data_IF_968274729951
#
_entry.id   IF_968274729951
#
_cell.length_a   1.000
_cell.length_b   1.000
_cell.length_c   1.000
_cell.angle_alpha   90.00
_cell.angle_beta   90.00
_cell.angle_gamma   90.00
#
_symmetry.space_group_name_H-M   'P 1'
#
loop_
_entity.id
_entity.type
_entity.pdbx_description
1 polymer ?
#
# COMPACT_ATOMS: atom_id res chain seq x y z
N UNK A 1 11.25 -0.69 19.34
CA UNK A 1 11.30 -1.22 17.72
C UNK A 1 10.28 -0.62 16.89
N UNK A 2 8.82 -0.48 17.31
CA UNK A 2 8.31 0.01 16.17
C UNK A 2 8.49 1.31 15.80
N UNK A 3 8.65 2.05 16.40
CA UNK A 3 9.23 3.91 16.43
C UNK A 3 10.96 3.73 15.53
N UNK A 4 11.46 2.84 16.07
CA UNK A 4 12.71 2.88 14.73
C UNK A 4 12.22 2.77 13.34
N UNK A 5 11.26 1.20 13.29
CA UNK A 5 10.77 1.09 11.94
C UNK A 5 10.19 2.42 11.37
N UNK A 6 9.40 3.32 12.07
CA UNK A 6 9.23 4.11 11.33
C UNK A 6 9.77 5.20 10.90
N UNK A 7 10.88 5.50 11.72
CA UNK A 7 11.80 6.33 11.72
C UNK A 7 12.51 5.97 10.42
N UNK A 8 13.33 4.72 10.13
CA UNK A 8 13.71 4.44 8.89
C UNK A 8 12.50 4.83 7.79
N UNK A 9 11.46 4.17 7.75
CA UNK A 9 10.63 4.13 6.51
C UNK A 9 10.76 5.56 6.41
N UNK A 10 10.26 6.54 7.23
CA UNK A 10 10.47 8.45 6.95
C UNK A 10 11.42 8.48 6.56
N UNK A 11 13.17 7.74 6.90
CA UNK A 11 14.01 8.70 6.11
C UNK A 11 14.19 8.23 4.62
N UNK A 12 13.80 6.80 4.85
CA UNK A 12 13.65 6.21 2.82
C UNK A 12 12.70 7.21 2.09
N UNK A 13 11.61 7.85 2.65
CA UNK A 13 10.66 8.68 1.94
C UNK A 13 11.52 9.97 1.88
N UNK A 14 12.32 10.42 2.61
CA UNK A 14 12.67 11.74 2.88
C UNK A 14 13.89 11.50 1.85
N UNK A 15 15.09 10.54 1.38
CA UNK A 15 15.52 9.76 0.56
C UNK A 15 15.01 9.84 -0.66
N UNK A 16 14.01 9.58 -1.46
CA UNK A 16 12.97 9.62 -2.70
C UNK A 16 12.94 10.79 -2.68
N UNK A 17 12.61 11.96 -1.63
CA UNK A 17 12.24 13.17 -2.28
C UNK A 17 13.45 13.88 -2.35
N UNK A 18 14.43 13.72 -1.62
CA UNK A 18 15.84 14.19 -2.28
C UNK A 18 16.11 14.21 -3.43
N UNK A 19 15.47 12.12 -4.09
CA UNK A 19 16.19 12.16 -5.67
C UNK A 19 15.51 12.98 -6.39
N UNK A 20 14.10 12.89 -5.92
CA UNK A 20 13.43 14.01 -7.01
C UNK A 20 14.28 15.38 -7.35
N UNK A 21 14.34 16.09 -6.20
CA UNK A 21 15.30 16.87 -6.45
C UNK A 21 16.53 16.94 -7.59
N UNK A 22 17.09 16.09 -7.29
CA UNK A 22 18.80 15.92 -8.08
C UNK A 22 18.15 15.93 -9.48
N UNK A 23 16.76 14.56 -9.24
CA UNK A 23 16.65 14.46 -11.03
C UNK A 23 15.85 15.71 -12.03
N UNK A 24 15.25 16.38 -11.20
CA UNK A 24 15.03 18.03 -11.52
C UNK A 24 16.20 19.08 -11.59
N UNK A 25 16.98 19.15 -10.78
CA UNK A 25 18.42 19.64 -10.88
C UNK A 25 19.33 19.41 -12.37
N UNK A 26 19.20 18.07 -12.55
CA UNK A 26 19.87 17.26 -13.66
C UNK A 26 19.34 18.10 -15.02
N UNK A 27 17.60 17.73 -15.29
CA UNK A 27 17.54 18.51 -16.07
C UNK A 27 17.49 20.00 -16.49
N UNK A 28 17.43 20.74 -15.60
CA UNK A 28 18.02 21.96 -15.47
C UNK A 28 19.07 22.01 -16.05
N UNK A 29 20.40 21.55 -15.37
CA UNK A 29 21.69 21.60 -16.08
C UNK A 29 21.37 20.96 -17.12
N UNK A 30 20.90 20.03 -17.47
CA UNK A 30 21.00 19.74 -19.14
C UNK A 30 20.50 20.15 -20.06
N UNK A 31 19.20 21.15 -19.73
CA UNK A 31 18.55 22.09 -20.85
C UNK A 31 19.58 23.53 -20.73
N UNK A 32 20.35 24.02 -19.61
CA UNK A 32 21.76 24.82 -19.92
C UNK A 32 22.59 24.79 -20.93
N UNK A 33 22.96 23.51 -20.52
CA UNK A 33 24.27 22.79 -21.38
C UNK A 33 24.33 22.75 -22.87
N UNK A 34 22.85 22.35 -23.31
CA UNK A 34 22.59 22.18 -24.86
C UNK A 34 21.90 23.06 -25.08
N UNK A 35 21.51 24.04 -24.48
CA UNK A 35 21.16 25.65 -24.43
C UNK A 35 19.46 24.99 -25.92
N UNK A 36 19.03 23.70 -25.02
CA UNK A 36 17.79 23.17 -25.81
C UNK A 36 16.56 23.27 -25.07
N UNK A 37 15.84 24.20 -25.75
CA UNK A 37 14.48 24.80 -25.14
C UNK A 37 13.31 23.89 -24.99
N UNK A 38 13.35 22.25 -25.79
CA UNK A 38 12.56 21.33 -25.76
C UNK A 38 12.63 21.06 -24.26
N UNK A 39 14.03 20.53 -23.62
CA UNK A 39 14.37 20.01 -22.20
C UNK A 39 13.49 20.86 -21.62
N UNK A 40 13.17 22.37 -21.87
CA UNK A 40 13.05 23.33 -20.66
C UNK A 40 11.37 23.23 -20.66
N UNK A 41 10.81 22.83 -21.91
CA UNK A 41 9.18 22.64 -21.98
C UNK A 41 8.71 21.65 -21.44
N UNK A 42 9.23 20.16 -21.89
CA UNK A 42 9.53 19.11 -21.11
C UNK A 42 9.55 19.13 -20.20
N UNK A 43 10.13 19.82 -18.95
CA UNK A 43 10.61 20.08 -17.70
C UNK A 43 9.09 20.79 -17.07
N UNK A 44 8.88 22.11 -17.92
CA UNK A 44 7.47 22.66 -17.47
C UNK A 44 6.59 21.77 -17.25
N UNK A 45 6.13 21.29 -18.54
CA UNK A 45 4.70 20.13 -18.48
C UNK A 45 4.46 19.19 -17.40
N UNK A 46 6.28 18.71 -16.93
CA UNK A 46 5.90 18.00 -15.83
C UNK A 46 6.17 18.35 -14.33
N UNK A 47 6.35 19.80 -14.06
CA UNK A 47 6.37 20.66 -13.29
C UNK A 47 4.81 20.32 -11.96
N UNK A 48 3.52 20.19 -12.28
CA UNK A 48 2.57 19.55 -12.01
C UNK A 48 2.88 18.65 -10.64
N UNK A 49 2.98 17.65 -11.67
CA UNK A 49 2.74 16.41 -11.57
C UNK A 49 3.67 16.21 -10.63
N UNK A 50 5.05 16.75 -10.30
CA UNK A 50 5.92 16.51 -9.55
C UNK A 50 6.03 17.13 -8.34
N UNK A 51 5.14 18.49 -8.77
CA UNK A 51 4.61 19.15 -7.64
C UNK A 51 3.72 18.02 -6.08
N UNK A 52 2.87 17.34 -7.24
CA UNK A 52 1.84 16.42 -6.42
C UNK A 52 2.76 15.52 -6.07
N UNK A 53 3.77 14.91 -6.50
CA UNK A 53 4.26 13.76 -6.02
C UNK A 53 5.18 14.31 -4.72
N UNK A 54 5.78 15.73 -4.88
CA UNK A 54 6.24 16.43 -4.14
C UNK A 54 5.48 15.82 -2.66
N UNK A 55 4.57 16.56 -2.74
CA UNK A 55 3.42 17.09 -1.49
C UNK A 55 3.39 15.95 -0.83
N UNK A 56 3.32 14.62 -1.72
CA UNK A 56 2.72 13.43 -0.95
C UNK A 56 4.02 13.40 -0.68
N UNK A 57 5.17 13.14 -0.88
CA UNK A 57 6.51 12.56 -0.44
C UNK A 57 6.26 13.27 0.57
N UNK A 58 6.74 14.79 0.93
CA UNK A 58 6.52 15.38 2.03
C UNK A 58 5.47 15.28 2.84
N UNK A 59 4.51 14.59 2.86
CA UNK A 59 3.09 14.65 3.77
C UNK A 59 3.42 13.37 4.34
N UNK A 60 4.01 11.86 3.11
CA UNK A 60 4.73 10.57 3.91
C UNK A 60 5.28 10.81 5.23
N UNK A 61 6.50 11.30 5.11
CA UNK A 61 7.58 11.77 5.85
C UNK A 61 7.28 11.61 6.99
N UNK A 62 5.90 12.63 7.25
CA UNK A 62 6.06 12.69 8.25
C UNK A 62 4.69 11.47 8.80
N UNK A 63 3.83 11.06 8.32
CA UNK A 63 2.64 10.27 8.20
C UNK A 63 3.89 8.94 8.57
N UNK A 64 5.07 8.00 8.05
CA UNK A 64 5.74 7.47 8.41
C UNK A 64 6.20 7.73 9.74
N UNK A 65 7.01 8.77 9.76
CA UNK A 65 7.93 8.93 11.09
C UNK A 65 7.02 8.52 12.46
N UNK A 66 5.18 9.23 12.35
CA UNK A 66 4.36 9.60 13.58
C UNK A 66 3.83 7.94 13.08
N UNK A 67 4.15 7.24 12.27
CA UNK A 67 3.42 5.41 12.26
C UNK A 67 1.81 6.10 12.30
N UNK A 68 1.63 6.76 11.54
CA UNK A 68 0.13 6.66 10.88
C UNK A 68 -0.08 5.98 9.78
N UNK A 69 -1.49 5.09 9.87
CA UNK A 69 -2.22 4.29 8.57
C UNK A 69 -1.69 5.06 6.82
N UNK A 70 -1.14 4.97 6.53
CA UNK A 70 -0.84 5.20 4.69
C UNK A 70 -1.89 4.46 3.37
N UNK A 71 -1.74 4.73 2.42
CA UNK A 71 -2.68 4.42 1.29
C UNK A 71 -2.34 2.90 0.98
N UNK A 72 -0.75 2.40 1.22
CA UNK A 72 -0.24 1.03 0.81
C UNK A 72 -0.49 0.18 2.49
N UNK A 73 -1.23 0.61 2.89
CA UNK A 73 -1.82 -0.51 3.93
C UNK A 73 -2.83 -0.91 4.24
N UNK A 74 -3.54 -0.23 3.07
CA UNK A 74 -4.94 -0.94 2.98
C UNK A 74 -4.93 -2.81 2.77
N UNK A 75 -3.81 -2.95 2.16
CA UNK A 75 -3.73 -4.71 2.04
C UNK A 75 -3.86 -5.48 3.43
N UNK A 76 -2.59 -5.09 4.16
CA UNK A 76 -2.22 -5.61 5.35
C UNK A 76 -3.72 -5.15 6.64
N UNK A 77 -4.18 -4.33 6.16
CA UNK A 77 -5.09 -3.65 7.16
C UNK A 77 -6.81 -4.88 6.96
N UNK A 78 -6.45 -4.99 5.62
CA UNK A 78 -7.76 -6.29 5.43
C UNK A 78 -7.27 -7.54 5.53
N UNK A 79 -6.04 -7.93 5.61
CA UNK A 79 -5.87 -9.13 6.08
C UNK A 79 -5.90 -9.24 7.59
N UNK A 80 -5.29 -8.20 8.19
CA UNK A 80 -5.55 -8.10 9.99
C UNK A 80 -7.15 -7.99 10.32
N UNK A 81 -7.97 -7.68 9.56
CA UNK A 81 -9.35 -7.91 9.66
C UNK A 81 -10.02 -9.29 9.71
N UNK A 82 -9.26 -10.21 9.80
CA UNK A 82 -9.73 -11.52 9.39
C UNK A 82 -8.65 -12.22 10.78
N UNK A 83 -8.04 -11.85 11.53
CA UNK A 83 -7.04 -12.52 12.25
C UNK A 83 -7.39 -11.86 13.74
N UNK A 84 -7.96 -12.86 14.62
CA UNK A 84 -9.28 -12.84 15.60
C UNK A 84 -7.93 -13.80 16.87
N UNK A 85 -7.40 -14.22 16.44
CA UNK A 85 -6.53 -15.25 17.21
C UNK A 85 -4.69 -14.43 17.27
N UNK A 86 -4.01 -14.96 18.39
CA UNK A 86 -2.86 -14.41 18.91
C UNK A 86 -1.91 -14.48 17.40
N UNK A 87 -1.25 -13.98 16.86
CA UNK A 87 -0.48 -13.93 15.95
C UNK A 87 1.06 -14.61 16.20
N UNK A 88 1.43 -15.20 15.39
CA UNK A 88 2.53 -16.24 15.36
C UNK A 88 3.69 -15.27 14.50
N UNK A 89 4.51 -15.37 14.70
CA UNK A 89 5.71 -14.89 13.96
C UNK A 89 6.63 -15.41 13.46
N UNK A 90 6.97 -14.96 12.21
CA UNK A 90 7.97 -15.31 11.49
C UNK A 90 8.94 -14.34 11.75
N UNK A 91 9.95 -14.10 12.61
CA UNK A 91 10.98 -12.89 13.21
C UNK A 91 11.64 -13.05 11.38
N UNK A 92 12.68 -13.96 11.23
CA UNK A 92 13.22 -13.74 10.25
C UNK A 92 13.15 -12.78 9.01
N UNK A 93 11.69 -13.03 8.67
CA UNK A 93 11.04 -12.19 7.37
C UNK A 93 10.06 -11.18 7.93
N UNK A 94 10.01 -10.74 9.02
CA UNK A 94 9.23 -9.49 9.46
C UNK A 94 7.93 -9.70 9.27
N UNK A 95 6.92 -11.19 9.09
CA UNK A 95 6.23 -11.41 8.87
C UNK A 95 5.01 -11.91 10.14
N UNK A 96 3.79 -12.01 10.30
CA UNK A 96 2.77 -12.24 11.13
C UNK A 96 2.21 -13.51 10.70
N UNK A 97 1.78 -14.52 11.58
CA UNK A 97 0.44 -15.07 10.39
C UNK A 97 -0.80 -15.65 11.65
N UNK A 98 -1.65 -15.55 11.19
CA UNK A 98 -2.91 -16.54 12.09
C UNK A 98 -3.34 -17.97 11.53
N UNK A 99 -3.86 -18.92 12.13
CA UNK A 99 -4.65 -20.34 11.31
C UNK A 99 -6.22 -19.22 12.42
N UNK A 100 -7.06 -18.84 11.07
CA UNK A 100 -8.57 -19.30 11.42
C UNK A 100 -9.52 -19.84 10.99
N UNK A 101 -10.78 -19.39 10.73
CA UNK A 101 -11.53 -20.07 10.48
C UNK A 101 -12.57 -19.10 9.65
N UNK A 102 -12.96 -18.64 8.42
CA UNK A 102 -14.00 -17.81 7.70
C UNK A 102 -14.32 -18.54 6.48
N UNK A 103 -15.69 -18.55 6.77
CA UNK A 103 -17.05 -19.14 5.76
C UNK A 103 -16.91 -20.92 6.20
N UNK A 104 -16.27 -20.90 7.54
CA UNK A 104 -16.00 -22.95 7.85
C UNK A 104 -15.32 -22.90 7.20
N UNK A 105 -14.30 -22.56 6.82
CA UNK A 105 -12.93 -22.85 5.66
C UNK A 105 -11.73 -22.23 6.53
N UNK A 106 -10.93 -23.32 6.90
CA UNK A 106 -9.48 -23.32 7.60
C UNK A 106 -8.80 -22.12 6.48
N UNK A 107 -8.48 -21.09 7.10
CA UNK A 107 -7.87 -20.31 6.63
C UNK A 107 -6.21 -19.79 7.24
N UNK A 108 -5.27 -19.21 6.64
CA UNK A 108 -3.91 -18.77 7.23
C UNK A 108 -3.97 -17.49 6.76
N UNK A 109 -3.73 -16.92 7.47
CA UNK A 109 -4.37 -15.01 7.38
C UNK A 109 -2.27 -14.67 7.13
N UNK A 110 -2.30 -13.97 6.70
CA UNK A 110 -0.81 -14.23 6.42
C UNK A 110 -0.93 -12.28 6.29
N UNK A 111 0.47 -11.40 6.70
CA UNK A 111 0.43 -10.19 6.74
C UNK A 111 2.14 -10.12 7.14
N UNK A 112 2.71 -8.55 6.77
CA UNK A 112 3.98 -7.98 7.49
C UNK A 112 3.45 -7.67 9.34
N UNK A 113 4.75 -7.38 9.71
CA UNK A 113 4.60 -7.22 11.05
C UNK A 113 4.37 -6.11 11.10
N UNK A 114 2.99 -5.29 12.07
CA UNK A 114 2.78 -3.74 12.78
C UNK A 114 3.10 -3.70 13.71
N UNK A 115 2.36 -2.84 14.19
CA UNK A 115 2.24 -1.61 13.44
C UNK A 115 2.93 -0.29 12.96
N UNK A 116 4.37 -1.16 13.24
CA UNK A 116 5.86 -0.18 12.99
C UNK A 116 5.78 -0.24 11.28
N UNK A 117 6.35 0.50 10.66
CA UNK A 117 6.17 0.51 8.76
C UNK A 117 7.47 -0.61 8.17
N UNK A 118 6.48 -1.96 7.67
CA UNK A 118 7.56 -2.81 7.44
C UNK A 118 6.87 -3.34 6.31
N UNK A 119 7.43 -4.01 5.09
CA UNK A 119 6.43 -4.91 4.34
C UNK A 119 7.41 -6.20 4.25
N UNK A 120 8.35 -6.32 5.01
CA UNK A 120 8.44 -7.99 5.27
C UNK A 120 9.35 -8.55 3.92
N UNK A 121 9.96 -10.01 4.18
CA UNK A 121 10.47 -10.59 3.23
C UNK A 121 9.40 -11.55 2.88
N UNK A 122 8.27 -11.06 1.70
CA UNK A 122 7.30 -11.66 1.75
C UNK A 122 7.44 -13.27 0.81
N UNK A 123 8.88 -13.19 -0.19
CA UNK A 123 8.89 -14.41 -0.68
C UNK A 123 9.72 -15.50 0.16
N UNK A 124 10.45 -15.38 0.70
CA UNK A 124 10.60 -16.63 1.97
C UNK A 124 9.81 -17.24 2.74
N UNK A 125 9.16 -15.65 3.52
CA UNK A 125 8.15 -16.23 4.23
C UNK A 125 6.49 -16.96 3.69
N UNK A 126 6.52 -16.70 2.59
CA UNK A 126 5.29 -17.29 1.55
C UNK A 126 5.86 -18.50 1.75
N UNK A 127 6.78 -19.29 0.86
CA UNK A 127 7.50 -20.76 0.66
C UNK A 127 7.44 -21.37 1.83
N UNK A 128 7.99 -20.95 2.71
CA UNK A 128 7.60 -21.59 4.20
C UNK A 128 6.15 -22.10 4.63
N UNK A 129 5.26 -21.15 4.85
CA UNK A 129 3.82 -21.21 4.39
C UNK A 129 3.47 -22.12 3.94
N UNK A 130 3.62 -21.75 2.47
CA UNK A 130 2.96 -22.95 1.27
C UNK A 130 3.76 -24.32 1.77
N UNK A 131 4.67 -24.00 2.08
CA UNK A 131 5.36 -25.67 2.31
C UNK A 131 4.48 -26.56 3.40
N UNK A 132 4.47 -25.65 4.66
CA UNK A 132 4.01 -26.26 5.81
C UNK A 132 2.50 -26.62 5.89
N UNK A 133 1.49 -25.43 5.46
CA UNK A 133 0.04 -25.80 4.87
C UNK A 133 -0.35 -26.54 3.99
N UNK A 134 0.24 -26.17 2.81
CA UNK A 134 -0.30 -26.85 1.80
C UNK A 134 -1.67 -26.61 1.17
N UNK A 135 -1.53 -25.30 1.04
CA UNK A 135 -2.79 -24.78 0.72
C UNK A 135 -3.59 -24.81 -0.94
N UNK A 136 -5.08 -25.19 -1.04
CA UNK A 136 -5.54 -25.04 -1.66
C UNK A 136 -5.71 -23.92 -2.89
N UNK A 137 -5.86 -22.97 -2.28
CA UNK A 137 -5.14 -21.39 -2.92
C UNK A 137 -4.78 -20.49 -2.08
N UNK A 138 -4.11 -19.16 -2.71
CA UNK A 138 -3.68 -18.19 -2.24
C UNK A 138 -4.12 -17.29 -2.78
N UNK A 139 -4.65 -16.28 -1.52
CA UNK A 139 -5.33 -14.86 -2.04
C UNK A 139 -4.66 -14.12 -1.90
N UNK A 140 -4.14 -12.99 -2.61
CA UNK A 140 -2.98 -12.13 -2.36
C UNK A 140 -4.07 -10.24 -2.33
N UNK A 141 -3.78 -9.67 -1.63
CA UNK A 141 -4.46 -8.44 -1.39
C UNK A 141 -3.49 -7.21 -1.50
N UNK A 142 -3.66 -6.13 -2.53
CA UNK A 142 -2.84 -5.22 -2.24
C UNK A 142 -3.35 -3.92 -2.56
N UNK A 143 -2.64 -2.75 -2.73
CA UNK A 143 -2.84 -1.86 -2.82
C UNK A 143 -1.81 -1.41 -4.34
N UNK A 144 -2.81 -1.21 -5.12
CA UNK A 144 -2.27 -0.65 -7.00
C UNK A 144 -2.37 0.49 -7.27
N UNK A 145 -1.72 1.06 -8.05
CA UNK A 145 -1.49 1.82 -9.03
C UNK A 145 -2.79 2.22 -10.35
N UNK A 146 -3.44 3.51 -9.65
CA UNK A 146 -4.57 3.75 -10.42
C UNK A 146 -4.34 4.35 -11.96
N UNK A 147 -5.14 3.97 -12.96
CA UNK A 147 -4.87 4.68 -14.25
C UNK A 147 -5.26 5.87 -14.02
N UNK A 148 -5.60 7.09 -14.71
CA UNK A 148 -6.31 8.27 -14.66
C UNK A 148 -7.83 8.07 -14.77
N UNK A 149 -7.95 7.55 -15.65
CA UNK A 149 -9.63 7.02 -16.04
C UNK A 149 -10.41 5.90 -15.02
N UNK A 150 -9.24 5.37 -14.03
CA UNK A 150 -10.20 4.67 -12.68
C UNK A 150 -10.20 5.24 -11.77
N UNK A 151 -11.33 4.83 -10.64
CA UNK A 151 -11.76 5.64 -9.54
C UNK A 151 -10.96 5.24 -8.70
N UNK A 152 -10.60 6.06 -7.58
CA UNK A 152 -9.35 5.56 -6.22
C UNK A 152 -10.71 5.09 -5.24
N UNK A 153 -10.14 4.14 -5.10
CA UNK A 153 -10.65 2.75 -3.87
C UNK A 153 -11.57 1.95 -4.86
N UNK A 154 -11.38 2.05 -5.78
CA UNK A 154 -11.88 0.69 -7.04
C UNK A 154 -11.39 -0.83 -6.55
N UNK A 155 -12.31 -1.65 -6.82
CA UNK A 155 -11.26 -3.14 -6.71
C UNK A 155 -10.90 -3.81 -7.99
N UNK A 156 -9.75 -4.65 -8.18
CA UNK A 156 -10.50 -4.96 -9.25
C UNK A 156 -9.37 -6.74 -9.17
N UNK A 157 -10.34 -8.21 -9.54
CA UNK A 157 -10.10 -8.99 -9.24
C UNK A 157 -9.29 -9.74 -10.12
N UNK A 158 -8.07 -10.60 -10.47
CA UNK A 158 -7.18 -11.05 -11.06
C UNK A 158 -6.61 -12.69 -10.60
N UNK A 159 -5.53 -13.04 -11.65
CA UNK A 159 -5.16 -14.26 -11.59
C UNK A 159 -3.76 -13.80 -11.04
N UNK A 160 -2.85 -14.64 -10.00
CA UNK A 160 -1.55 -14.17 -9.92
C UNK A 160 -1.19 -13.30 -8.22
N UNK A 161 -0.22 -13.30 -8.24
CA UNK A 161 0.17 -12.50 -7.16
C UNK A 161 0.30 -10.63 -7.51
N UNK A 162 -0.52 -10.22 -6.63
CA UNK A 162 -0.60 -8.58 -6.36
C UNK A 162 0.39 -8.50 -5.78
N UNK A 163 1.59 -7.48 -6.28
CA UNK A 163 2.36 -7.00 -5.65
C UNK A 163 3.36 -6.08 -6.10
N UNK A 164 4.07 -5.11 -5.78
CA UNK A 164 4.40 -4.44 -6.59
C UNK A 164 6.14 -4.40 -6.51
N UNK A 165 7.05 -3.68 -6.98
CA UNK A 165 8.74 -3.77 -6.74
C UNK A 165 8.88 -4.59 -8.00
N UNK A 166 10.58 -4.71 -7.43
CA UNK A 166 11.50 -5.56 -8.26
C UNK A 166 10.77 -6.68 -8.95
N UNK A 167 9.51 -7.25 -8.65
CA UNK A 167 9.03 -8.78 -9.05
C UNK A 167 9.55 -9.84 -8.74
N UNK A 168 11.00 -9.74 -8.09
CA UNK A 168 11.72 -11.21 -7.25
C UNK A 168 10.93 -12.03 -5.98
N UNK A 169 10.12 -11.04 -5.18
CA UNK A 169 8.95 -11.82 -4.25
C UNK A 169 8.09 -12.02 -5.12
N UNK A 170 7.84 -11.41 -5.96
CA UNK A 170 6.54 -12.25 -7.03
C UNK A 170 6.63 -13.93 -7.73
N UNK A 171 8.23 -13.30 -8.34
CA UNK A 171 8.67 -14.63 -8.82
C UNK A 171 8.49 -16.30 -8.09
N UNK A 172 9.01 -15.76 -6.83
CA UNK A 172 9.29 -16.91 -5.82
C UNK A 172 8.16 -17.43 -5.34
N UNK A 173 6.99 -16.67 -5.21
CA UNK A 173 5.87 -17.23 -4.52
C UNK A 173 4.70 -17.77 -5.87
N UNK A 174 4.95 -17.26 -7.18
CA UNK A 174 4.31 -17.12 -8.02
C UNK A 174 4.92 -18.75 -9.18
N UNK A 175 6.23 -19.14 -8.96
CA UNK A 175 7.12 -20.31 -9.21
C UNK A 175 6.52 -21.35 -7.98
N UNK A 176 6.86 -20.97 -6.83
CA UNK A 176 6.11 -22.17 -5.81
C UNK A 176 4.52 -22.65 -6.10
N UNK A 177 3.98 -22.02 -5.97
CA UNK A 177 2.36 -21.84 -6.10
C UNK A 177 2.10 -22.82 -7.51
N UNK A 178 3.07 -22.47 -8.49
CA UNK A 178 2.90 -23.38 -10.22
C UNK A 178 3.41 -24.45 -9.89
N UNK A 179 4.77 -24.74 -9.42
CA UNK A 179 4.95 -26.40 -9.26
C UNK A 179 4.32 -26.81 -8.13
N UNK A 180 3.10 -26.42 -7.56
CA UNK A 180 2.28 -27.62 -6.73
C UNK A 180 0.73 -27.31 -7.18
N UNK A 181 0.42 -26.44 -8.42
CA UNK A 181 -0.79 -26.24 -9.04
C UNK A 181 -1.66 -25.70 -7.65
N UNK A 182 -1.15 -24.72 -7.30
CA UNK A 182 -1.96 -24.12 -6.59
C UNK A 182 -2.78 -22.71 -7.31
N UNK A 183 -3.64 -22.65 -7.31
CA UNK A 183 -4.10 -21.50 -7.58
C UNK A 183 -4.13 -19.89 -6.79
N UNK A 184 -3.99 -18.88 -7.39
CA UNK A 184 -3.31 -17.54 -7.26
C UNK A 184 -4.70 -16.44 -7.16
N UNK A 185 -5.40 -16.27 -6.58
CA UNK A 185 -6.38 -15.40 -6.84
C UNK A 185 -5.18 -13.73 -6.56
N UNK A 186 -5.69 -12.26 -6.81
CA UNK A 186 -5.32 -11.51 -7.06
C UNK A 186 -6.32 -10.64 -6.85
N UNK A 187 -6.66 -9.44 -5.56
CA UNK A 187 -7.55 -8.55 -5.28
C UNK A 187 -6.52 -7.35 -5.15
N UNK A 188 -6.80 -5.70 -6.45
CA UNK A 188 -6.39 -5.10 -6.32
C UNK A 188 -6.98 -3.71 -5.95
N UNK A 189 -6.85 -2.90 -4.90
CA UNK A 189 -7.24 -1.60 -4.14
C UNK A 189 -6.66 -0.60 -5.08
N UNK A 190 -7.42 0.38 -6.27
CA UNK A 190 -6.67 1.09 -7.24
C UNK A 190 -6.42 2.76 -6.60
N UNK A 191 -5.56 3.19 -6.20
CA UNK A 191 -5.26 4.36 -5.17
C UNK A 191 -4.02 5.39 -6.51
N UNK A 192 -4.14 6.15 -5.61
CA UNK A 192 -3.03 6.96 -6.85
C UNK A 192 -1.82 6.71 -6.16
N UNK A 193 -0.88 6.76 -7.28
CA UNK A 193 0.53 6.09 -6.42
C UNK A 193 1.08 7.26 -5.48
N UNK A 194 0.67 8.44 -5.89
CA UNK A 194 1.30 9.12 -4.73
C UNK A 194 1.00 9.06 -2.85
N UNK A 195 -0.17 8.66 -3.09
CA UNK A 195 -1.12 8.08 -1.75
C UNK A 195 -0.69 7.14 -1.12
N UNK A 196 0.31 6.39 -2.06
CA UNK A 196 0.72 5.11 -1.27
C UNK A 196 1.47 5.27 -0.03
N UNK A 197 2.34 6.34 -0.65
CA UNK A 197 3.46 6.56 1.00
C UNK A 197 2.73 7.65 1.88
N UNK A 198 1.61 8.41 1.61
CA UNK A 198 0.82 9.53 2.59
C UNK A 198 -0.15 9.19 3.38
N UNK A 199 -1.51 9.87 4.34
CA UNK A 199 -2.41 9.33 4.80
C UNK A 199 -3.23 8.96 3.62
N UNK A 200 -3.78 7.74 4.45
CA UNK A 200 -4.96 6.75 3.57
C UNK A 200 -6.25 7.74 3.22
N UNK A 201 -6.17 7.70 1.77
CA UNK A 201 -7.30 8.53 1.45
C UNK A 201 -8.78 7.84 1.92
N UNK A 202 -9.71 8.71 2.14
CA UNK A 202 -11.69 8.03 1.88
C UNK A 202 -11.80 7.23 1.00
N UNK A 203 -11.18 7.36 -0.62
CA UNK A 203 -11.45 6.51 -1.10
C UNK A 203 -11.22 5.34 -1.07
N UNK A 204 -9.65 5.17 -1.00
CA UNK A 204 -8.51 4.02 -0.45
C UNK A 204 -9.86 3.39 0.78
N UNK A 205 -10.07 4.15 1.81
CA UNK A 205 -10.24 3.78 2.90
C UNK A 205 -11.93 2.69 2.99
N UNK A 206 -12.89 3.32 1.88
CA UNK A 206 -13.78 3.18 1.79
C UNK A 206 -13.90 1.93 0.96
N UNK A 207 -13.13 1.35 0.26
CA UNK A 207 -12.48 -0.44 -0.50
C UNK A 207 -12.79 -1.31 0.79
N UNK A 208 -11.98 -1.29 1.52
CA UNK A 208 -12.19 -1.70 2.89
C UNK A 208 -12.83 -3.14 3.02
N UNK A 209 -14.26 -2.55 3.14
CA UNK A 209 -15.24 -3.91 3.61
C UNK A 209 -15.35 -4.24 1.80
N UNK A 210 -15.62 -4.05 0.63
CA UNK A 210 -15.70 -4.17 -0.42
C UNK A 210 -14.52 -5.34 -0.22
N UNK A 211 -13.27 -5.02 -0.26
CA UNK A 211 -12.15 -5.95 -0.60
C UNK A 211 -11.93 -7.05 0.58
N UNK A 212 -12.94 -7.12 2.01
CA UNK A 212 -13.28 -8.07 2.75
C UNK A 212 -14.29 -8.97 1.91
N UNK A 213 -15.12 -8.13 1.52
CA UNK A 213 -16.68 -9.40 1.10
C UNK A 213 -15.69 -10.03 -0.52
N UNK A 214 -15.06 -9.29 -1.01
CA UNK A 214 -14.01 -9.86 -1.83
C UNK A 214 -13.17 -11.50 -1.70
N UNK A 215 -12.46 -11.06 -0.37
CA UNK A 215 -11.68 -12.54 0.31
C UNK A 215 -12.45 -13.57 0.11
N UNK A 216 -13.74 -12.88 1.58
CA UNK A 216 -14.73 -14.35 1.83
C UNK A 216 -15.43 -14.75 0.72
N UNK A 217 -15.74 -14.31 -0.68
CA UNK A 217 -16.05 -14.79 -1.43
C UNK A 217 -15.17 -15.59 -2.83
N UNK A 218 -13.95 -15.35 -2.33
CA UNK A 218 -12.55 -16.05 -3.10
C UNK A 218 -12.34 -17.43 -2.22
N UNK A 219 -12.20 -17.37 -0.78
CA UNK A 219 -11.95 -18.33 -0.18
C UNK A 219 -13.21 -19.63 -0.11
N UNK A 220 -14.53 -19.05 -0.45
CA UNK A 220 -16.04 -20.06 -0.27
C UNK A 220 -15.36 -20.64 -1.84
N UNK A 221 -15.12 -20.63 -2.92
CA UNK A 221 -14.32 -20.90 -4.33
C UNK A 221 -13.10 -22.56 -4.35
N UNK A 222 -12.99 -22.68 -2.58
CA UNK A 222 -11.69 -23.69 -1.88
C UNK A 222 -12.86 -24.89 -1.84
N UNK A 223 -12.51 -25.58 -1.91
CA UNK A 223 -13.27 -27.01 -1.55
C UNK A 223 -13.04 -27.72 -0.45
N UNK A 224 -11.81 -27.83 -0.08
CA UNK A 224 -11.61 -28.67 0.66
C UNK A 224 -10.16 -28.57 1.25
N UNK A 225 -9.11 -27.88 0.96
CA UNK A 225 -7.95 -27.76 1.40
C UNK A 225 -8.10 -26.43 2.42
N UNK A 226 -7.00 -25.98 2.67
CA UNK A 226 -6.91 -24.60 3.56
C UNK A 226 -6.34 -23.46 2.33
N UNK A 227 -6.82 -22.31 2.93
CA UNK A 227 -6.99 -20.77 2.09
C UNK A 227 -5.89 -20.14 2.74
N UNK A 228 -4.75 -19.63 1.74
CA UNK A 228 -3.79 -18.69 2.58
C UNK A 228 -4.57 -17.77 1.78
N UNK A 229 -4.06 -16.40 2.88
CA UNK A 229 -4.36 -15.30 2.41
C UNK A 229 -3.27 -14.10 3.37
N UNK A 230 -2.63 -13.12 1.97
CA UNK A 230 -2.01 -12.62 1.83
C UNK A 230 -2.32 -11.08 1.88
N UNK A 231 -2.01 -10.37 2.69
CA UNK A 231 -2.40 -8.77 2.90
C UNK A 231 -0.61 -7.98 3.03
N UNK A 232 -0.90 -7.50 1.27
CA UNK A 232 0.86 -7.09 1.08
C UNK A 232 0.63 -5.94 1.12
N UNK A 233 1.41 -4.93 1.41
CA UNK A 233 1.74 -3.63 1.57
C UNK A 233 2.58 -3.48 3.10
N UNK A 234 2.93 -1.88 3.25
CA UNK A 234 3.59 -1.53 4.52
C UNK A 234 2.36 -1.55 5.71
N UNK A 235 2.72 -2.32 6.44
CA UNK A 235 1.92 -1.92 7.42
C UNK A 235 2.00 -0.86 9.34
N UNK A 236 2.44 0.47 8.52
CA UNK A 236 2.35 1.47 9.27
C UNK A 236 1.02 1.78 9.62
N UNK A 237 1.17 1.93 10.90
CA UNK A 237 -0.42 2.32 11.93
C UNK A 237 -1.27 1.01 11.77
N UNK A 238 -0.88 -0.06 11.12
CA UNK A 238 -1.95 -1.10 11.19
C UNK A 238 -1.19 -2.34 12.56
N UNK A 239 -2.26 -2.75 13.44
CA UNK A 239 -1.68 -3.96 14.10
C UNK A 239 -2.09 -5.13 13.48
N UNK A 240 -1.49 -6.10 14.27
CA UNK A 240 -1.33 -7.73 13.83
C UNK A 240 -2.92 -8.38 14.30
N UNK A 241 -3.85 -7.58 14.52
CA UNK A 241 -5.09 -8.20 15.19
C UNK A 241 -6.55 -7.64 14.87
N UNK A 242 -7.54 -7.66 14.70
CA UNK A 242 -8.64 -7.12 14.19
C UNK A 242 -9.27 -5.97 15.44
N UNK A 243 -9.19 -6.15 16.90
CA UNK A 243 -9.06 -5.22 17.77
C UNK A 243 -7.92 -4.02 17.64
N UNK A 244 -6.80 -4.01 17.11
CA UNK A 244 -6.16 -3.15 16.97
C UNK A 244 -6.23 -2.32 15.61
N UNK A 245 -7.39 -2.27 14.60
CA UNK A 245 -8.21 -1.59 13.24
C UNK A 245 -9.17 -0.87 14.11
N UNK A 246 -9.34 -0.72 15.48
CA UNK A 246 -10.24 0.67 15.91
C UNK A 246 -9.42 1.44 16.26
N UNK A 247 -8.17 1.59 16.54
CA UNK A 247 -7.16 2.72 16.57
C UNK A 247 -6.99 3.36 15.64
N UNK A 248 -6.44 2.59 14.46
CA UNK A 248 -5.87 2.27 12.84
C UNK A 248 -7.56 3.30 12.05
N UNK A 249 -8.80 2.81 12.32
CA UNK A 249 -9.85 3.24 11.60
C UNK A 249 -10.28 4.89 12.46
N UNK A 250 -9.63 4.97 13.55
CA UNK A 250 -10.20 6.67 14.26
C UNK A 250 -8.89 7.81 13.70
N UNK A 251 -7.60 6.98 13.77
CA UNK A 251 -6.78 7.58 12.80
C UNK A 251 -7.40 8.38 11.47
N UNK A 252 -6.91 6.95 10.83
CA UNK A 252 -7.43 6.86 9.16
C UNK A 252 -8.79 8.29 9.12
N UNK A 253 -9.73 8.16 9.95
CA UNK A 253 -10.70 9.48 9.76
C UNK A 253 -10.51 10.66 10.35
N UNK A 254 -9.76 10.57 11.42
CA UNK A 254 -9.34 12.11 11.73
C UNK A 254 -8.65 12.83 10.55
N UNK A 255 -7.53 11.66 9.87
CA UNK A 255 -6.58 12.03 9.03
C UNK A 255 -7.41 12.95 7.28
N UNK A 256 -8.07 11.90 7.55
CA UNK A 256 -9.50 12.52 6.34
C UNK A 256 -9.94 13.93 6.61
N UNK A 257 -10.79 13.62 7.71
CA UNK A 257 -10.97 15.03 8.27
C UNK A 257 -10.12 16.57 7.83
N UNK A 258 -9.18 16.46 8.73
CA UNK A 258 -7.80 16.98 8.36
C UNK A 258 -7.57 17.59 6.92
N UNK A 259 -7.44 16.09 6.25
CA UNK A 259 -7.49 16.95 4.26
C UNK A 259 -8.09 17.34 3.85
N UNK A 260 -9.69 17.21 3.97
CA UNK A 260 -10.37 18.14 3.50
C UNK A 260 -10.22 19.09 3.93
N UNK A 261 -10.37 19.51 5.25
CA UNK A 261 -10.07 21.09 5.33
C UNK A 261 -8.80 21.77 4.72
N UNK A 262 -7.93 21.01 4.59
CA UNK A 262 -6.47 20.89 3.90
C UNK A 262 -6.56 21.94 2.71
N UNK A 263 -7.61 20.73 1.69
CA UNK A 263 -7.90 21.05 0.60
C UNK A 263 -8.77 22.44 0.25
N UNK A 264 -9.92 22.52 1.24
CA UNK A 264 -11.07 23.68 0.91
C UNK A 264 -9.84 25.23 1.40
N UNK A 265 -9.05 24.99 2.64
CA UNK A 265 -8.01 26.51 2.49
C UNK A 265 -7.33 26.68 1.19
N UNK A 266 -6.78 25.38 0.57
CA UNK A 266 -5.85 25.63 -0.67
C UNK A 266 -7.00 26.01 -1.93
N UNK A 267 -8.28 25.36 -1.88
CA UNK A 267 -9.19 25.83 -2.78
C UNK A 267 -9.35 27.59 -2.73
N UNK A 268 -9.69 27.54 -1.43
CA UNK A 268 -10.16 29.21 -0.83
C UNK A 268 -8.90 30.07 -1.87
N UNK A 269 -7.67 29.90 -1.17
CA UNK A 269 -6.18 30.41 -1.67
C UNK A 269 -6.22 30.78 -2.75
N UNK A 270 -5.78 29.55 -3.79
CA UNK A 270 -6.14 29.60 -5.33
C UNK A 270 -7.48 30.45 -5.95
N UNK A 271 -8.42 30.47 -5.07
CA UNK A 271 -9.66 30.93 -5.88
C UNK A 271 -9.58 32.69 -5.67
N UNK A 272 -8.63 33.11 -4.24
CA UNK A 272 -8.35 34.36 -4.14
C UNK A 272 -7.49 35.07 -5.10
N UNK A 273 -6.02 33.42 -5.24
CA UNK A 273 -5.21 34.19 -6.63
C UNK A 273 -5.82 34.67 -7.94
N UNK A 274 -6.80 33.51 -7.97
CA UNK A 274 -7.15 33.57 -9.61
C UNK A 274 -8.23 35.13 -9.65
N UNK A 275 -8.80 35.74 -8.74
CA UNK A 275 -9.82 36.71 -8.78
C UNK A 275 -8.71 37.82 -8.65
N UNK A 276 -7.39 37.96 -8.58
CA UNK A 276 -6.62 39.34 -8.40
C UNK A 276 -5.21 38.36 -9.45
N UNK A 277 -5.66 37.71 -10.18
CA UNK A 277 -4.58 37.48 -11.99
C UNK A 277 -5.25 38.41 -12.77
N UNK A 278 -4.51 39.27 -13.56
CA UNK A 278 -5.26 39.87 -14.48
C UNK A 278 -5.13 39.32 -15.81
N UNK A 279 -4.75 37.80 -15.57
CA UNK A 279 -4.88 36.71 -16.77
C UNK A 279 -5.82 36.31 -16.32
#
# INVERSE_FOLDING_TARGET
EEKRKNFEAGLSVAMGMHQVTKVIRHYLEITKKYNNLQFAMLLQMQIPMIKDIMKALRRGVKNMTEGEPVGDSIGPMVAASFMTKKPKELKEDELVYTEENINGKKCVVVKPKGPGARVGDMGKGMIKLIEKYKPERIITIDAAGKLEGEKEGSTAEGVGVAMGGSGVERYYIEEKATKRRIPLDAIAIKMRPENAISAMTEGVFRAFEEARALVKKNVDRAKKGPVLILGVGNTSGIGNHEKSLEEAKKIIQKNIKRMKSEEAEEKKKRSIWDSLSPF
#
